data_IF_457476545177
#
_entry.id   IF_457476545177
#
_cell.length_a   1.000
_cell.length_b   1.000
_cell.length_c   1.000
_cell.angle_alpha   90.00
_cell.angle_beta   90.00
_cell.angle_gamma   90.00
#
_symmetry.space_group_name_H-M   'P 1'
#
loop_
_entity.id
_entity.type
_entity.pdbx_description
1 polymer ?
#
# COMPACT_ATOMS: atom_id res chain seq x y z
N UNK A 1 -11.49 11.59 9.16
CA UNK A 1 -9.84 11.85 8.32
C UNK A 1 -10.11 12.58 7.39
N UNK A 2 -9.05 13.41 7.02
CA UNK A 2 -9.08 14.23 5.92
C UNK A 2 -8.72 13.69 4.60
N UNK A 3 -9.02 14.91 3.50
CA UNK A 3 -8.11 14.16 2.27
C UNK A 3 -7.29 14.54 2.41
N UNK A 4 -5.97 15.03 2.43
CA UNK A 4 -4.53 14.95 2.72
C UNK A 4 -4.17 13.64 3.66
N UNK A 5 -4.72 13.17 4.57
CA UNK A 5 -4.34 11.90 5.07
C UNK A 5 -4.37 10.57 3.80
N UNK A 6 -5.29 10.85 2.99
CA UNK A 6 -6.17 10.03 2.13
C UNK A 6 -5.13 10.24 0.81
N UNK A 7 -4.39 10.80 0.25
CA UNK A 7 -3.49 11.45 -0.43
C UNK A 7 -1.80 10.82 0.00
N UNK A 8 -1.84 11.13 1.18
CA UNK A 8 -1.01 10.22 1.70
C UNK A 8 -0.40 8.80 1.83
N UNK A 9 -1.64 8.41 2.63
CA UNK A 9 -2.47 6.77 2.26
C UNK A 9 -2.13 6.34 0.96
N UNK A 10 -2.69 6.79 0.16
CA UNK A 10 -2.89 5.89 -1.23
C UNK A 10 -1.40 6.68 -1.75
N UNK A 11 -0.33 7.24 -1.78
CA UNK A 11 1.11 7.50 -2.51
C UNK A 11 1.50 6.33 -1.66
N UNK A 12 1.61 6.28 -0.08
CA UNK A 12 2.55 5.31 0.16
C UNK A 12 1.79 3.58 0.18
N UNK A 13 0.88 3.34 -0.02
CA UNK A 13 0.04 2.35 0.03
C UNK A 13 1.04 1.19 -1.41
N UNK A 14 1.45 2.23 -2.37
CA UNK A 14 2.24 1.77 -3.89
C UNK A 14 4.03 1.99 -3.59
N UNK A 15 4.18 2.27 -2.74
CA UNK A 15 5.60 2.58 -2.31
C UNK A 15 6.45 1.92 -2.90
N UNK A 16 7.36 1.30 -3.71
CA UNK A 16 7.90 -0.06 -4.00
C UNK A 16 6.87 -1.42 -4.91
N UNK A 17 5.68 -0.39 -5.16
CA UNK A 17 4.64 -1.52 -6.20
C UNK A 17 4.96 -1.84 -6.79
N UNK A 18 6.04 -1.15 -8.15
CA UNK A 18 7.17 -1.57 -9.07
C UNK A 18 8.10 -0.36 -9.50
N UNK A 19 9.39 -1.05 -9.26
CA UNK A 19 10.79 0.06 -9.40
C UNK A 19 11.07 0.32 -10.49
N UNK A 20 12.00 1.61 -10.56
CA UNK A 20 11.98 2.06 -11.85
C UNK A 20 13.34 0.91 -12.24
N UNK A 21 12.75 0.42 -14.23
CA UNK A 21 12.34 1.07 -14.65
C UNK A 21 10.94 1.07 -15.18
N UNK A 22 9.74 0.36 -13.91
CA UNK A 22 8.74 0.63 -13.86
C UNK A 22 7.98 -0.76 -15.42
N UNK A 23 8.95 -1.59 -15.37
CA UNK A 23 8.57 -2.48 -16.79
C UNK A 23 8.37 -3.77 -15.92
N UNK A 24 7.46 -4.71 -16.32
CA UNK A 24 7.17 -5.90 -15.92
C UNK A 24 8.52 -7.05 -16.08
N UNK A 25 8.85 -6.92 -17.04
CA UNK A 25 10.42 -7.34 -17.41
C UNK A 25 11.60 -7.18 -16.46
N UNK A 26 11.42 -6.28 -15.88
CA UNK A 26 12.49 -5.83 -15.08
C UNK A 26 13.06 -6.60 -14.03
N UNK A 27 14.19 -7.07 -13.71
CA UNK A 27 14.61 -7.99 -12.26
C UNK A 27 13.99 -7.32 -11.28
N UNK A 28 13.98 -6.00 -11.08
CA UNK A 28 13.72 -5.65 -9.84
C UNK A 28 12.41 -5.86 -9.43
N UNK A 29 11.26 -5.98 -10.97
CA UNK A 29 9.79 -6.24 -10.72
C UNK A 29 9.41 -7.46 -10.74
N UNK A 30 10.65 -8.49 -11.15
CA UNK A 30 10.41 -10.32 -11.07
C UNK A 30 10.20 -10.66 -9.56
N UNK A 31 11.14 -9.91 -8.73
CA UNK A 31 10.53 -9.95 -6.92
C UNK A 31 9.62 -8.95 -6.35
N UNK A 32 8.89 -8.90 -6.43
CA UNK A 32 8.06 -7.62 -6.14
C UNK A 32 7.48 -7.58 -4.93
N UNK A 33 7.44 -6.50 -3.91
CA UNK A 33 6.31 -6.60 -2.54
C UNK A 33 7.06 -6.98 -1.23
N UNK A 34 8.41 -6.28 -0.84
CA UNK A 34 8.93 -6.69 0.62
C UNK A 34 8.31 -5.98 1.80
N UNK A 35 7.89 -4.69 1.84
CA UNK A 35 7.17 -4.64 2.63
C UNK A 35 5.64 -4.56 2.83
N UNK A 36 5.36 -4.73 4.24
CA UNK A 36 3.41 -4.83 4.54
C UNK A 36 2.58 -6.50 4.13
N UNK A 37 3.52 -7.10 3.66
CA UNK A 37 2.83 -7.98 3.64
C UNK A 37 2.36 -9.08 4.52
N UNK A 38 0.65 -9.43 4.67
CA UNK A 38 -0.02 -10.57 5.15
C UNK A 38 0.33 -11.43 4.79
N UNK A 39 1.04 -12.89 4.73
CA UNK A 39 1.33 -14.29 4.47
C UNK A 39 0.07 -14.83 5.52
N UNK A 40 -0.78 -15.87 4.61
CA UNK A 40 -1.78 -17.07 5.39
C UNK A 40 -0.67 -17.37 6.29
N UNK A 41 -1.28 -17.27 7.42
CA UNK A 41 -0.96 -18.17 8.63
C UNK A 41 -0.29 -19.15 8.86
N UNK A 42 -1.27 -20.41 8.15
CA UNK A 42 -0.29 -21.82 7.66
C UNK A 42 0.92 -21.55 7.20
N UNK A 43 0.99 -21.08 5.74
CA UNK A 43 2.30 -20.35 5.08
C UNK A 43 2.99 -20.17 6.08
N UNK A 44 2.79 -18.78 6.77
CA UNK A 44 3.76 -18.52 7.77
C UNK A 44 4.90 -19.34 8.62
N UNK A 45 3.75 -20.30 9.55
CA UNK A 45 3.96 -21.27 10.52
C UNK A 45 4.81 -22.08 9.29
N UNK A 46 4.55 -22.41 8.55
CA UNK A 46 5.53 -23.53 8.12
C UNK A 46 7.05 -22.87 7.45
N UNK A 47 7.18 -21.91 7.50
CA UNK A 47 8.46 -21.28 6.98
C UNK A 47 8.57 -20.60 8.43
N UNK A 48 9.03 -21.34 9.61
CA UNK A 48 9.64 -21.05 11.31
C UNK A 48 9.22 -19.32 11.11
N UNK A 49 7.98 -18.79 11.34
CA UNK A 49 7.27 -17.57 11.03
C UNK A 49 8.42 -16.59 10.74
N UNK A 50 9.47 -17.28 9.31
CA UNK A 50 10.08 -15.47 9.05
C UNK A 50 9.33 -14.83 8.32
N UNK A 51 8.41 -14.99 7.52
CA UNK A 51 7.07 -14.35 6.69
C UNK A 51 5.91 -13.67 7.69
N UNK A 52 5.51 -12.75 8.44
CA UNK A 52 4.72 -12.30 9.05
C UNK A 52 3.34 -12.37 8.27
N UNK A 53 2.38 -13.07 9.18
CA UNK A 53 1.45 -13.26 9.09
C UNK A 53 0.00 -12.22 9.84
N UNK A 54 0.96 -11.40 10.34
CA UNK A 54 -0.48 -10.55 10.93
C UNK A 54 0.38 -8.93 10.93
N UNK A 55 -0.04 -7.72 11.49
CA UNK A 55 0.54 -6.50 11.40
C UNK A 55 -0.18 -6.29 13.11
N UNK A 56 0.26 -5.43 14.05
CA UNK A 56 -0.31 -4.95 15.15
C UNK A 56 0.06 -3.48 15.22
N UNK A 57 -0.82 -2.39 15.28
CA UNK A 57 -0.21 -1.05 15.33
C UNK A 57 -0.91 -0.49 17.59
N UNK A 58 0.13 -0.07 18.20
CA UNK A 58 -0.43 0.31 19.44
C UNK A 58 0.20 1.99 19.20
N UNK A 59 -1.09 2.75 19.82
CA UNK A 59 -0.58 4.23 20.27
C UNK A 59 -1.62 4.37 21.33
N UNK A 60 -0.93 6.30 21.53
CA UNK A 60 -2.03 6.27 22.71
C UNK A 60 -2.83 7.22 22.09
N UNK A 61 -4.07 7.62 23.47
CA UNK A 61 -4.89 8.66 22.77
C UNK A 61 -5.02 9.61 24.68
N UNK A 62 -4.83 10.32 24.48
CA UNK A 62 -5.20 11.84 25.14
C UNK A 62 -6.94 12.07 25.21
N UNK A 63 -7.76 11.64 25.81
CA UNK A 63 -9.56 12.10 25.58
C UNK A 63 -10.16 11.67 26.49
N UNK A 64 -11.11 11.76 27.24
CA UNK A 64 -12.15 11.03 27.55
C UNK A 64 -12.18 9.48 27.54
N UNK A 65 -13.20 8.65 28.23
CA UNK A 65 -13.53 7.53 27.86
C UNK A 65 -14.95 7.57 27.02
N UNK A 66 -15.13 8.27 26.81
CA UNK A 66 -16.30 8.48 25.54
C UNK A 66 -15.70 8.93 24.43
N UNK A 67 -14.38 9.37 23.58
CA UNK A 67 -13.93 9.87 22.96
C UNK A 67 -13.88 7.81 22.43
N UNK A 68 -14.62 8.80 20.31
CA UNK A 68 -14.71 7.57 19.42
C UNK A 68 -13.72 7.21 18.78
N UNK A 69 -13.44 6.32 17.98
CA UNK A 69 -12.57 5.26 17.41
C UNK A 69 -12.55 5.18 16.39
N UNK A 70 -12.22 5.64 15.24
CA UNK A 70 -12.55 5.34 13.48
C UNK A 70 -11.31 4.53 13.33
N UNK A 71 -11.51 2.96 12.79
CA UNK A 71 -10.41 2.52 12.48
C UNK A 71 -10.71 1.84 10.85
N UNK A 72 -9.41 2.08 9.96
CA UNK A 72 -9.67 1.74 8.62
C UNK A 72 -8.12 0.94 8.05
N UNK A 73 -8.54 -0.18 7.09
CA UNK A 73 -7.36 -0.64 7.02
C UNK A 73 -7.14 -0.61 5.10
N UNK A 74 -5.81 -0.49 4.48
CA UNK A 74 -5.78 -0.25 3.37
C UNK A 74 -4.88 -0.79 3.01
N UNK A 75 -5.13 -1.77 1.95
CA UNK A 75 -3.74 -2.49 1.29
C UNK A 75 -3.70 -2.87 -0.42
N UNK A 76 -3.20 -3.41 -0.46
CA UNK A 76 -3.17 -3.89 -2.02
C UNK A 76 -3.75 -5.58 -1.93
N UNK A 77 -4.54 -5.89 -3.01
CA UNK A 77 -4.85 -7.02 -3.31
C UNK A 77 -4.40 -7.48 -4.78
N UNK A 78 -3.68 -8.03 -4.78
CA UNK A 78 -3.14 -8.86 -6.17
C UNK A 78 -4.07 -9.74 -6.73
N UNK A 79 -4.09 -8.77 -8.31
CA UNK A 79 -4.85 -10.02 -8.91
C UNK A 79 -4.51 -10.20 -10.58
N UNK A 80 -4.08 -11.55 -10.67
CA UNK A 80 -3.39 -12.72 -11.23
C UNK A 80 -3.99 -12.03 -13.05
N UNK A 81 -3.75 -11.31 -14.17
CA UNK A 81 -3.89 -11.02 -15.34
C UNK A 81 -2.51 -12.18 -16.29
N UNK A 82 -3.47 -13.20 -16.93
CA UNK A 82 -3.28 -14.14 -17.49
C UNK A 82 -4.14 -13.70 -19.11
N UNK A 83 -3.10 -13.48 -20.06
CA UNK A 83 -3.32 -13.30 -21.45
C UNK A 83 -3.75 -14.47 -22.08
N UNK A 84 -4.73 -14.90 -22.80
CA UNK A 84 -5.20 -16.41 -23.61
C UNK A 84 -5.40 -16.28 -24.79
N UNK A 85 -4.55 -16.72 -26.44
CA UNK A 85 -4.55 -17.09 -27.22
C UNK A 85 -5.66 -17.57 -27.42
N UNK A 86 -6.62 -17.63 -28.85
CA UNK A 86 -7.53 -18.44 -29.13
C UNK A 86 -7.01 -18.58 -30.17
N UNK A 87 -6.92 -20.45 -30.25
CA UNK A 87 -6.44 -21.41 -31.08
C UNK A 87 -7.25 -21.92 -32.51
N UNK A 88 -6.47 -22.25 -33.44
CA UNK A 88 -7.57 -23.15 -34.20
C UNK A 88 -8.56 -23.68 -34.13
N UNK A 89 -8.57 -24.29 -33.19
CA UNK A 89 -9.41 -25.44 -32.49
C UNK A 89 -10.49 -24.80 -31.37
N UNK A 90 -10.53 -23.26 -31.61
CA UNK A 90 -11.39 -22.87 -30.62
C UNK A 90 -11.09 -22.64 -29.01
N UNK A 91 -9.96 -23.37 -28.44
CA UNK A 91 -9.84 -23.40 -27.49
C UNK A 91 -9.03 -21.86 -26.95
N UNK A 92 -8.82 -21.81 -25.94
CA UNK A 92 -7.88 -20.74 -24.99
C UNK A 92 -6.70 -21.25 -24.70
N UNK A 93 -5.67 -20.69 -25.02
CA UNK A 93 -4.19 -20.55 -24.25
C UNK A 93 -3.61 -19.51 -23.74
N UNK A 94 -3.22 -19.73 -22.69
CA UNK A 94 -2.49 -18.97 -22.04
C UNK A 94 -1.01 -18.25 -22.44
N UNK A 95 -0.60 -17.18 -22.87
CA UNK A 95 0.29 -16.96 -23.49
C UNK A 95 0.83 -15.86 -22.46
N UNK A 96 2.36 -15.57 -22.55
CA UNK A 96 3.09 -14.33 -21.38
C UNK A 96 2.72 -13.47 -22.21
N UNK A 97 2.38 -13.05 -24.20
CA UNK A 97 2.44 -11.82 -24.70
C UNK A 97 1.59 -12.34 -25.72
N UNK A 98 0.82 -11.43 -26.24
CA UNK A 98 -0.17 -11.33 -27.34
C UNK A 98 -0.09 -9.61 -28.34
N UNK A 99 0.14 -9.66 -29.78
CA UNK A 99 0.12 -8.64 -29.70
C UNK A 99 -1.08 -8.54 -31.14
N UNK A 100 -1.97 -7.85 -31.07
CA UNK A 100 -3.01 -7.40 -31.98
C UNK A 100 -3.12 -5.77 -32.23
N UNK A 101 -2.97 -6.04 -33.54
CA UNK A 101 -3.50 -4.14 -34.40
C UNK A 101 -2.30 -3.32 -33.86
N UNK A 102 -1.27 -3.60 -33.20
CA UNK A 102 0.09 -3.56 -32.78
C UNK A 102 0.09 -2.69 -31.43
N UNK A 103 -1.20 -3.59 -30.33
CA UNK A 103 -1.63 -3.48 -28.98
C UNK A 103 -0.90 -4.67 -28.51
N UNK A 104 -0.13 -4.20 -27.70
CA UNK A 104 0.19 -5.61 -26.65
C UNK A 104 -0.32 -6.17 -25.72
N UNK A 105 -0.46 -7.15 -25.34
CA UNK A 105 -0.92 -7.65 -24.10
C UNK A 105 -0.22 -8.49 -23.53
N UNK A 106 -0.18 -8.78 -22.27
CA UNK A 106 1.10 -9.18 -21.57
C UNK A 106 0.00 -9.80 -19.77
N UNK A 107 0.84 -10.97 -19.61
CA UNK A 107 0.28 -11.80 -18.47
C UNK A 107 1.11 -10.97 -17.70
N UNK A 108 0.74 -10.63 -16.45
CA UNK A 108 1.05 -9.95 -15.35
C UNK A 108 0.66 -9.48 -14.23
N UNK A 109 0.88 -9.32 -12.82
CA UNK A 109 0.13 -9.42 -11.56
C UNK A 109 0.26 -7.59 -11.27
N UNK A 110 -1.42 -7.23 -11.54
CA UNK A 110 -1.80 -6.66 -11.46
C UNK A 110 -2.34 -6.25 -9.54
N UNK A 111 -2.64 -5.08 -9.49
CA UNK A 111 -3.08 -4.64 -7.81
C UNK A 111 -4.45 -3.47 -7.48
N UNK A 112 -5.32 -4.42 -6.81
CA UNK A 112 -6.32 -3.42 -6.23
C UNK A 112 -6.34 -2.84 -4.99
N UNK A 113 -6.65 -2.10 -5.22
CA UNK A 113 -6.58 -1.36 -3.68
C UNK A 113 -8.11 -1.66 -2.93
N UNK A 114 -7.84 -2.29 -1.83
CA UNK A 114 -9.21 -2.32 -0.92
C UNK A 114 -9.00 -2.07 0.36
N UNK A 115 -10.45 -1.50 0.97
CA UNK A 115 -10.63 -0.94 1.90
C UNK A 115 -11.43 -1.75 2.73
N UNK A 116 -11.11 -2.05 4.18
CA UNK A 116 -12.22 -2.29 5.41
C UNK A 116 -12.30 -1.32 6.87
N UNK A 117 -13.60 -1.04 6.22
CA UNK A 117 -13.69 0.22 7.43
C UNK A 117 -14.62 -0.54 8.75
N UNK A 118 -13.92 -0.51 10.05
CA UNK A 118 -14.71 -0.92 10.80
C UNK A 118 -15.97 0.14 11.70
N UNK A 119 -16.73 -0.55 12.45
CA UNK A 119 -18.07 0.34 12.86
C UNK A 119 -17.24 1.12 13.92
N UNK A 120 -17.56 2.28 14.26
CA UNK A 120 -16.86 3.36 15.32
C UNK A 120 -17.58 2.43 16.62
N UNK A 121 -16.00 3.26 17.30
CA UNK A 121 -16.54 2.97 18.77
C UNK A 121 -15.71 3.35 19.81
N UNK A 122 -16.46 3.85 20.96
CA UNK A 122 -15.88 5.03 22.61
C UNK A 122 -14.66 3.55 22.57
N UNK A 123 -13.48 4.18 23.26
CA UNK A 123 -12.63 3.71 23.97
C UNK A 123 -13.46 2.69 25.25
N UNK A 124 -14.03 3.12 25.64
CA UNK A 124 -14.63 2.65 27.22
C UNK A 124 -15.25 1.62 26.65
N UNK A 125 -16.20 1.20 25.38
CA UNK A 125 -16.55 -0.04 24.99
C UNK A 125 -15.83 -0.96 24.29
N UNK A 126 -14.59 -0.63 23.93
CA UNK A 126 -12.98 -1.22 23.41
C UNK A 126 -12.66 -1.27 24.78
N UNK A 127 -12.21 -0.96 25.80
CA UNK A 127 -11.96 -1.77 27.22
C UNK A 127 -12.38 -2.42 28.24
N UNK A 128 -13.73 -2.21 27.88
CA UNK A 128 -14.80 -3.67 27.97
C UNK A 128 -14.72 -4.95 27.22
N UNK A 129 -14.43 -4.57 26.16
CA UNK A 129 -14.87 -5.75 24.85
C UNK A 129 -14.02 -5.34 24.02
N UNK A 130 -13.03 -6.44 23.29
CA UNK A 130 -12.13 -6.36 22.47
C UNK A 130 -13.25 -5.95 20.68
N UNK A 131 -12.94 -5.29 19.88
CA UNK A 131 -14.13 -5.39 18.50
C UNK A 131 -13.35 -6.50 17.68
N UNK A 132 -13.67 -7.54 17.69
CA UNK A 132 -13.57 -8.08 16.37
C UNK A 132 -14.48 -8.11 15.51
N UNK A 133 -13.89 -7.87 14.09
CA UNK A 133 -14.23 -8.11 12.79
C UNK A 133 -14.23 -9.32 12.08
N UNK A 134 -14.34 -10.22 11.75
CA UNK A 134 -14.17 -10.96 10.64
C UNK A 134 -13.98 -10.90 8.83
N UNK A 135 -13.55 -10.44 8.21
CA UNK A 135 -13.53 -9.35 6.82
C UNK A 135 -13.18 -10.94 6.14
N UNK A 136 -14.13 -11.13 5.00
CA UNK A 136 -14.55 -12.47 3.85
C UNK A 136 -14.31 -10.85 2.32
N UNK A 137 -13.37 -11.16 1.92
CA UNK A 137 -13.13 -10.52 0.12
C UNK A 137 -13.43 -11.87 -0.42
N UNK A 138 -14.40 -12.01 -1.00
CA UNK A 138 -14.69 -13.11 -2.14
C UNK A 138 -13.70 -13.13 -3.32
N UNK A 139 -13.04 -13.87 -3.87
CA UNK A 139 -12.40 -14.10 -4.52
C UNK A 139 -13.28 -13.79 -5.96
N UNK A 140 -12.51 -13.38 -6.98
CA UNK A 140 -13.69 -12.59 -8.42
C UNK A 140 -12.36 -13.43 -10.00
N UNK A 141 -13.35 -13.40 -10.29
CA UNK A 141 -12.91 -13.88 -11.84
C UNK A 141 -13.35 -13.03 -13.37
N UNK A 142 -12.85 -12.10 -13.71
CA UNK A 142 -13.17 -11.46 -14.96
C UNK A 142 -12.72 -11.61 -16.45
N UNK A 143 -13.29 -11.90 -17.21
CA UNK A 143 -12.81 -12.18 -18.50
C UNK A 143 -13.26 -10.88 -19.67
N UNK A 144 -12.16 -10.65 -20.58
CA UNK A 144 -12.42 -9.43 -21.21
C UNK A 144 -11.94 -10.18 -22.99
N UNK A 145 -12.74 -10.04 -23.75
CA UNK A 145 -12.21 -10.49 -24.87
C UNK A 145 -11.38 -9.48 -25.69
N UNK A 146 -10.14 -10.24 -26.39
CA UNK A 146 -9.12 -9.12 -27.29
C UNK A 146 -9.61 -9.37 -28.42
N UNK A 147 -10.19 -8.08 -28.79
CA UNK A 147 -10.61 -8.27 -30.54
C UNK A 147 -9.97 -7.48 -31.56
N UNK A 148 -9.61 -8.42 -32.63
CA UNK A 148 -9.15 -7.47 -33.85
C UNK A 148 -10.20 -7.21 -35.07
N UNK A 149 -10.31 -6.03 -35.31
CA UNK A 149 -11.15 -5.56 -36.15
C UNK A 149 -11.32 -6.26 -37.46
N UNK A 150 -10.22 -7.54 -37.92
CA UNK A 150 -10.47 -7.93 -39.17
C UNK A 150 -10.81 -9.22 -39.12
N UNK A 151 -10.52 -9.68 -38.16
CA UNK A 151 -10.74 -11.06 -37.69
C UNK A 151 -11.70 -11.65 -36.51
N UNK A 152 -11.88 -10.90 -35.60
CA UNK A 152 -12.79 -10.88 -34.26
C UNK A 152 -12.28 -11.15 -33.03
N UNK A 153 -12.55 -11.95 -32.17
CA UNK A 153 -12.12 -11.80 -31.25
C UNK A 153 -10.67 -13.24 -31.12
N UNK A 154 -9.19 -13.09 -31.13
CA UNK A 154 -8.10 -13.30 -30.90
C UNK A 154 -8.11 -14.19 -29.63
N UNK A 155 -8.30 -13.81 -28.70
CA UNK A 155 -7.93 -13.83 -27.03
C UNK A 155 -8.67 -13.30 -26.49
N UNK A 156 -8.27 -13.80 -25.06
CA UNK A 156 -9.00 -12.70 -24.10
C UNK A 156 -8.12 -12.62 -22.80
N UNK A 157 -8.68 -11.76 -21.37
CA UNK A 157 -7.97 -11.16 -20.75
C UNK A 157 -8.37 -11.54 -19.68
N UNK A 158 -8.08 -12.80 -18.66
CA UNK A 158 -8.59 -13.02 -18.12
C UNK A 158 -7.74 -12.79 -16.69
N UNK A 159 -8.55 -12.26 -15.91
CA UNK A 159 -8.17 -11.57 -14.09
C UNK A 159 -8.78 -12.41 -13.33
N UNK A 160 -7.78 -12.76 -11.98
CA UNK A 160 -8.28 -13.79 -11.26
C UNK A 160 -7.60 -12.87 -10.04
N UNK A 161 -8.73 -12.78 -8.81
CA UNK A 161 -8.46 -12.63 -7.35
C UNK A 161 -9.04 -13.56 -6.60
N UNK A 162 -7.54 -13.86 -5.92
CA UNK A 162 -8.02 -14.84 -4.76
C UNK A 162 -8.97 -14.49 -3.08
N UNK A 163 -9.59 -15.55 -3.04
CA UNK A 163 -10.11 -14.86 -1.50
C UNK A 163 -9.42 -14.90 -0.34
N UNK A 164 -9.72 -13.87 0.33
CA UNK A 164 -9.12 -13.50 1.53
C UNK A 164 -9.92 -13.44 2.44
N UNK A 165 -9.63 -14.28 3.48
CA UNK A 165 -9.43 -14.55 5.34
C UNK A 165 -9.17 -13.30 5.72
N UNK A 166 -9.47 -12.05 6.26
CA UNK A 166 -8.73 -11.62 7.43
C UNK A 166 -9.66 -11.19 8.32
N UNK A 167 -9.01 -11.08 9.57
CA UNK A 167 -9.68 -10.83 10.61
C UNK A 167 -9.10 -9.43 11.61
N UNK A 168 -9.87 -8.57 12.08
CA UNK A 168 -9.11 -7.29 12.70
C UNK A 168 -9.64 -7.45 14.03
N UNK A 169 -9.01 -7.23 14.80
CA UNK A 169 -9.32 -6.90 16.45
C UNK A 169 -8.79 -5.79 16.94
N UNK A 170 -9.69 -4.70 17.53
CA UNK A 170 -9.04 -3.29 17.75
C UNK A 170 -9.56 -3.85 19.76
N UNK A 171 -8.62 -2.68 20.38
CA UNK A 171 -9.04 -3.02 21.84
C UNK A 171 -8.48 -1.80 22.69
N UNK A 172 -8.91 -1.44 23.35
CA UNK A 172 -8.33 0.06 24.56
C UNK A 172 -7.92 -0.29 25.41
N UNK A 173 -7.15 0.28 25.89
CA UNK A 173 -6.47 0.08 27.85
C UNK A 173 -6.49 1.22 27.99
N UNK A 174 -7.57 1.72 29.13
CA UNK A 174 -7.07 2.69 30.24
C UNK A 174 -6.08 2.68 30.64
N UNK A 175 -5.03 3.61 30.85
CA UNK A 175 -3.67 3.69 31.37
C UNK A 175 -3.94 4.98 32.63
N UNK A 176 -5.10 6.09 32.55
CA UNK A 176 -5.07 7.17 33.28
C UNK A 176 -6.25 7.65 33.13
N UNK A 177 -7.41 8.71 33.79
CA UNK A 177 -8.68 8.93 33.85
C UNK A 177 -8.55 10.00 31.96
N UNK A 178 -7.16 10.22 31.56
CA UNK A 178 -7.48 11.10 30.23
C UNK A 178 -6.49 10.16 29.03
N UNK A 179 -5.98 9.12 29.39
CA UNK A 179 -5.34 8.89 28.68
C UNK A 179 -5.53 6.96 28.66
N UNK A 180 -5.66 6.63 27.29
CA UNK A 180 -5.41 5.15 26.73
C UNK A 180 -4.26 4.64 25.39
N UNK A 181 -4.70 3.70 26.13
CA UNK A 181 -3.75 2.68 24.74
C UNK A 181 -4.74 1.71 23.74
N UNK A 182 -4.53 2.31 22.58
CA UNK A 182 -5.08 1.74 21.68
C UNK A 182 -4.60 0.75 20.84
N UNK A 183 -4.80 -0.35 20.61
CA UNK A 183 -4.38 -1.77 20.18
C UNK A 183 -5.26 -2.22 18.36
N UNK A 184 -4.67 -2.27 17.76
CA UNK A 184 -5.41 -2.48 16.02
C UNK A 184 -4.24 -3.29 15.81
N UNK A 185 -5.06 -5.02 15.04
CA UNK A 185 -4.22 -5.60 14.78
C UNK A 185 -5.10 -5.89 13.47
N UNK A 186 -4.48 -6.83 12.33
CA UNK A 186 -4.93 -7.30 11.38
C UNK A 186 -4.22 -8.56 11.16
N UNK A 187 -5.07 -9.56 11.01
CA UNK A 187 -4.14 -11.18 10.45
C UNK A 187 -5.02 -11.07 9.59
N UNK A 188 -3.99 -12.33 8.75
CA UNK A 188 -4.33 -13.07 7.86
C UNK A 188 -4.70 -14.25 7.85
N UNK A 189 -6.05 -14.96 8.01
CA UNK A 189 -6.37 -16.32 8.30
C UNK A 189 -6.95 -17.27 6.97
N UNK A 190 -6.49 -16.67 5.89
CA UNK A 190 -6.53 -17.05 4.42
C UNK A 190 -6.51 -18.80 4.62
N UNK A 191 -7.06 -19.55 4.12
CA UNK A 191 -6.74 -21.09 3.86
C UNK A 191 -5.91 -21.17 2.70
N UNK A 192 -4.71 -21.58 3.14
CA UNK A 192 -3.84 -21.99 2.32
C UNK A 192 -3.32 -23.24 1.42
N UNK A 193 -3.53 -24.29 0.54
CA UNK A 193 -3.54 -25.17 0.53
C UNK A 193 -2.40 -26.05 0.40
N UNK A 194 -2.25 -27.19 0.62
CA UNK A 194 -0.60 -27.59 0.94
C UNK A 194 0.06 -27.63 0.04
N UNK A 195 -0.22 -27.62 -1.24
CA UNK A 195 0.07 -27.62 -2.57
C UNK A 195 0.83 -26.36 -3.05
N UNK A 196 0.20 -25.34 -2.25
CA UNK A 196 0.86 -23.98 -2.32
C UNK A 196 2.09 -23.64 -1.57
N UNK A 197 3.48 -24.34 -1.34
CA UNK A 197 4.48 -23.68 -0.68
C UNK A 197 5.70 -22.78 -1.15
N UNK A 198 5.19 -22.21 -2.30
CA UNK A 198 5.90 -21.30 -3.09
C UNK A 198 5.97 -19.81 -2.28
N UNK A 199 6.15 -19.14 -2.43
CA UNK A 199 5.97 -17.50 -1.96
C UNK A 199 4.87 -16.93 -2.87
N UNK A 200 5.45 -16.89 -4.04
CA UNK A 200 4.54 -16.71 -5.11
C UNK A 200 3.14 -16.86 -5.09
N UNK A 201 2.69 -18.21 -4.66
CA UNK A 201 1.40 -18.78 -4.53
C UNK A 201 0.92 -18.52 -3.16
N UNK A 202 1.60 -18.11 -2.02
CA UNK A 202 1.12 -17.58 -1.05
C UNK A 202 0.70 -15.83 -1.04
N UNK A 203 1.59 -14.98 -1.75
CA UNK A 203 1.62 -14.00 -2.01
C UNK A 203 0.16 -13.41 -2.39
N UNK A 204 -0.45 -14.50 -3.77
CA UNK A 204 -1.72 -14.15 -4.09
C UNK A 204 -2.50 -14.13 -3.21
N UNK A 205 -2.58 -15.15 -1.95
CA UNK A 205 -3.51 -14.96 -0.85
C UNK A 205 -3.06 -14.00 0.24
N UNK A 206 -2.61 -13.26 -0.13
CA UNK A 206 -2.41 -12.02 0.98
C UNK A 206 -2.79 -10.40 0.68
N UNK A 207 -2.60 -9.92 1.76
CA UNK A 207 -2.97 -8.93 1.51
C UNK A 207 -1.29 -7.77 1.48
N UNK A 208 -1.10 -7.09 0.47
CA UNK A 208 0.31 -6.61 0.70
C UNK A 208 0.22 -4.88 0.71
N UNK A 209 0.85 -4.60 1.21
CA UNK A 209 1.33 -2.81 1.54
C UNK A 209 -0.08 -2.47 2.60
N UNK A 210 -0.26 -3.40 3.90
CA UNK A 210 -0.81 -3.24 4.74
C UNK A 210 -0.25 -1.80 5.73
N UNK A 211 -1.76 -1.34 5.32
CA UNK A 211 -1.48 0.11 6.57
C UNK A 211 -3.00 0.00 6.89
N UNK A 212 -2.63 0.35 8.33
CA UNK A 212 -3.72 0.64 9.52
C UNK A 212 -4.10 2.32 9.64
N UNK A 213 -5.17 3.12 9.63
CA UNK A 213 -5.19 4.43 9.55
C UNK A 213 -6.59 4.29 10.86
N UNK A 214 -6.17 4.92 11.92
CA UNK A 214 -6.69 5.25 12.84
C UNK A 214 -7.19 6.78 13.13
N UNK A 215 -8.93 6.87 13.49
CA UNK A 215 -9.24 8.67 13.69
C UNK A 215 -9.82 8.81 15.07
N UNK A 216 -9.61 9.37 15.39
CA UNK A 216 -10.15 9.54 17.32
C UNK A 216 -11.34 11.20 16.77
N UNK A 217 -12.69 11.25 17.99
CA UNK A 217 -13.29 12.23 17.93
C UNK A 217 -13.56 12.64 19.23
N UNK A 218 -12.93 14.12 19.20
CA UNK A 218 -13.16 14.00 21.23
C UNK A 218 -12.09 13.83 21.80
N UNK A 219 -10.80 13.54 21.05
CA UNK A 219 -9.79 13.33 21.68
C UNK A 219 -8.34 13.56 20.68
N UNK A 220 -7.71 13.17 20.92
CA UNK A 220 -6.16 13.27 20.30
C UNK A 220 -5.64 12.02 20.72
N UNK A 221 -4.90 12.05 19.48
CA UNK A 221 -3.58 10.99 19.42
C UNK A 221 -1.97 11.86 20.00
N UNK A 222 -1.62 10.89 20.84
CA UNK A 222 -0.14 11.72 20.96
C UNK A 222 1.14 10.56 20.08
N UNK A 223 1.88 11.18 19.72
CA UNK A 223 3.46 11.29 19.10
C UNK A 223 4.09 10.38 20.16
N UNK A 224 4.29 9.26 19.33
CA UNK A 224 5.65 8.11 19.94
C UNK A 224 6.77 8.77 19.46
N UNK A 225 7.07 9.59 18.77
CA UNK A 225 8.59 10.06 17.87
C UNK A 225 8.75 11.38 19.11
N UNK A 226 7.72 12.16 19.25
CA UNK A 226 8.26 13.81 20.24
C UNK A 226 7.07 13.17 21.14
N UNK A 227 6.96 12.51 22.01
CA UNK A 227 6.37 11.94 23.53
C UNK A 227 6.73 12.77 24.47
N UNK A 228 5.41 13.55 24.83
CA UNK A 228 5.56 14.62 26.11
C UNK A 228 6.37 13.96 27.21
N UNK A 229 6.74 14.21 28.20
CA UNK A 229 7.60 14.16 29.04
C UNK A 229 6.69 12.75 30.38
N UNK A 230 5.21 13.36 30.31
CA UNK A 230 4.39 12.74 31.19
C UNK A 230 3.95 11.65 30.43
N UNK A 231 4.02 10.88 29.26
CA UNK A 231 3.22 9.96 28.42
C UNK A 231 4.50 8.98 28.05
N UNK A 232 6.09 9.85 28.57
CA UNK A 232 6.58 8.71 27.92
C UNK A 232 6.98 7.21 28.62
N UNK A 233 6.40 7.17 29.88
CA UNK A 233 6.02 5.58 30.49
C UNK A 233 5.13 4.93 29.88
N UNK A 234 4.50 5.58 29.70
CA UNK A 234 2.90 4.80 28.64
C UNK A 234 3.46 4.62 27.24
N UNK A 235 4.51 5.49 26.23
CA UNK A 235 4.65 5.40 25.12
C UNK A 235 5.51 4.08 24.95
N UNK A 236 6.20 4.09 25.77
CA UNK A 236 7.64 3.19 25.85
C UNK A 236 7.01 1.53 25.71
N UNK A 237 5.58 1.65 26.49
CA UNK A 237 5.09 0.33 26.45
C UNK A 237 3.96 0.29 25.27
N UNK A 238 3.99 1.02 23.98
CA UNK A 238 2.96 0.81 23.23
C UNK A 238 4.29 -0.04 22.04
N UNK A 239 4.02 -1.34 21.92
CA UNK A 239 4.51 -2.07 20.67
C UNK A 239 4.11 -2.57 19.70
N UNK A 240 4.00 -1.89 18.84
CA UNK A 240 3.78 -1.75 17.26
C UNK A 240 4.88 -3.11 16.40
N UNK A 241 3.85 -4.21 15.98
CA UNK A 241 4.70 -5.08 14.62
C UNK A 241 4.15 -5.04 13.20
N UNK A 242 5.38 -5.30 12.56
CA UNK A 242 5.83 -4.73 11.48
C UNK A 242 4.90 -3.64 10.60
N UNK A 243 4.96 -2.44 11.60
CA UNK A 243 4.49 -1.45 11.31
C UNK A 243 5.17 -0.42 12.32
N UNK A 244 4.69 0.86 11.86
CA UNK A 244 5.17 2.48 12.42
C UNK A 244 4.02 3.27 12.31
N UNK A 245 3.42 3.69 13.23
CA UNK A 245 2.41 4.32 13.71
C UNK A 245 2.85 5.71 13.69
N UNK A 246 2.30 6.56 13.04
CA UNK A 246 2.73 8.25 13.03
C UNK A 246 1.42 9.33 13.10
N UNK A 247 1.57 10.31 13.35
CA UNK A 247 0.32 11.11 13.18
C UNK A 247 0.44 11.57 12.13
N UNK A 248 -0.37 12.34 11.21
CA UNK A 248 -1.25 12.43 9.94
C UNK A 248 -2.29 13.87 9.96
N UNK A 249 -2.29 14.33 8.68
CA UNK A 249 -2.46 14.96 8.59
C UNK A 249 -2.68 16.97 8.89
N UNK A 250 -3.22 17.55 9.43
CA UNK A 250 -2.56 18.72 9.59
C UNK A 250 -1.65 18.50 10.68
N UNK A 251 -0.83 20.05 10.92
CA UNK A 251 0.04 19.86 11.88
C UNK A 251 -0.41 20.17 13.36
N UNK A 252 -1.77 21.21 12.88
CA UNK A 252 -2.24 21.72 14.64
C UNK A 252 -3.72 20.67 15.14
N UNK A 253 -4.00 19.76 13.97
CA UNK A 253 -4.73 19.06 14.65
C UNK A 253 -4.03 16.93 14.81
N UNK A 254 -4.49 16.44 16.20
CA UNK A 254 -3.68 15.43 16.32
C UNK A 254 -4.32 14.22 16.21
N UNK A 255 -5.43 14.28 15.08
CA UNK A 255 -6.97 13.57 15.40
C UNK A 255 -6.81 12.34 14.54
N UNK A 256 -5.54 12.38 14.03
CA UNK A 256 -5.11 11.00 13.21
C UNK A 256 -4.38 10.06 13.10
N UNK A 257 -3.79 8.62 13.16
CA UNK A 257 -2.53 8.36 12.99
C UNK A 257 -2.74 7.64 11.47
N UNK A 258 -1.92 7.40 10.53
CA UNK A 258 -1.04 6.67 9.82
C UNK A 258 -0.12 5.45 10.48
N UNK A 259 -0.47 4.36 10.40
CA UNK A 259 0.70 3.11 10.65
C UNK A 259 0.85 2.50 8.97
N UNK A 260 1.99 2.30 9.05
CA UNK A 260 2.62 1.72 7.74
C UNK A 260 3.80 0.88 8.23
N UNK A 261 3.69 0.02 7.02
CA UNK A 261 4.70 -1.06 6.89
C UNK A 261 6.18 0.11 6.56
N UNK A 262 6.23 1.06 6.64
CA UNK A 262 7.54 1.75 5.92
C UNK A 262 7.72 2.90 7.34
N UNK A 263 9.31 3.64 7.71
CA UNK A 263 9.54 4.45 8.00
C UNK A 263 8.79 5.34 8.09
N UNK A 264 8.25 6.38 8.95
CA UNK A 264 7.87 7.74 8.37
C UNK A 264 8.12 8.44 9.59
N UNK A 265 8.35 9.99 9.53
CA UNK A 265 7.84 11.07 10.68
C UNK A 265 6.52 11.68 11.02
N UNK A 266 6.18 11.69 12.09
CA UNK A 266 5.04 12.43 11.88
C UNK A 266 4.62 13.45 11.38
N UNK A 267 3.47 13.34 10.79
CA UNK A 267 3.09 14.63 9.68
C UNK A 267 3.82 14.06 8.23
N UNK A 268 3.55 12.91 7.85
CA UNK A 268 4.29 12.91 6.76
C UNK A 268 3.44 13.67 5.13
N UNK A 269 4.31 13.97 4.53
CA UNK A 269 3.81 15.14 3.47
C UNK A 269 4.10 14.43 1.89
N UNK A 270 3.05 14.51 1.01
CA UNK A 270 3.72 14.13 -0.12
C UNK A 270 4.43 15.44 -0.92
N UNK A 271 5.63 15.40 -1.46
CA UNK A 271 6.22 16.69 -2.22
C UNK A 271 5.31 17.04 -2.71
N UNK A 272 4.60 18.73 -2.81
CA UNK A 272 4.63 19.22 -3.83
C UNK A 272 5.03 19.52 -4.88
N UNK A 273 6.14 18.98 -5.20
CA UNK A 273 6.77 19.01 -7.05
C UNK A 273 6.19 17.40 -7.27
N UNK A 274 5.66 16.75 -6.42
CA UNK A 274 5.06 15.09 -6.93
C UNK A 274 3.74 15.47 -6.85
N UNK A 275 3.12 15.91 -7.86
CA UNK A 275 1.93 15.95 -8.54
C UNK A 275 1.96 14.89 -8.96
N UNK A 276 2.11 14.00 -9.40
CA UNK A 276 1.91 12.73 -9.69
C UNK A 276 2.00 11.26 -9.19
N UNK A 277 1.16 10.59 -9.31
CA UNK A 277 1.59 9.04 -8.49
C UNK A 277 2.78 8.40 -9.09
N UNK A 278 4.31 8.80 -8.46
CA UNK A 278 5.29 7.53 -9.27
C UNK A 278 5.09 7.06 -7.61
N UNK A 279 5.71 4.91 -7.93
CA UNK A 279 5.66 4.69 -6.94
C UNK A 279 6.97 4.49 -5.87
N UNK A 280 7.35 5.91 -6.13
CA UNK A 280 8.38 6.09 -4.96
C UNK A 280 7.91 7.79 -4.82
N UNK A 281 7.46 8.04 -3.77
CA UNK A 281 6.43 8.91 -3.01
C UNK A 281 7.10 10.44 -2.59
N UNK A 282 8.67 9.95 -1.83
CA UNK A 282 9.21 10.83 -1.74
C UNK A 282 10.38 11.38 -1.92
N UNK A 283 10.57 10.93 -3.14
CA UNK A 283 11.87 11.22 -4.29
C UNK A 283 11.27 11.35 -5.26
N UNK A 284 10.45 12.09 -6.05
CA UNK A 284 11.01 12.54 -7.53
C UNK A 284 12.08 12.97 -7.48
N UNK A 285 12.74 11.97 -8.09
CA UNK A 285 14.31 12.58 -8.72
C UNK A 285 14.19 12.94 -10.16
N UNK A 286 14.56 14.20 -10.78
CA UNK A 286 14.52 14.65 -12.20
C UNK A 286 15.04 13.22 -12.85
N UNK A 287 16.09 12.77 -11.81
CA UNK A 287 16.55 11.36 -12.59
C UNK A 287 15.65 10.39 -13.38
N UNK A 288 14.76 10.21 -12.23
CA UNK A 288 14.09 9.12 -12.86
C UNK A 288 13.04 9.88 -13.54
N UNK A 289 12.57 10.76 -14.31
CA UNK A 289 12.00 11.22 -15.48
C UNK A 289 12.84 11.26 -16.35
N UNK A 290 13.96 11.96 -16.11
CA UNK A 290 14.94 11.86 -17.69
C UNK A 290 15.31 10.52 -18.19
N UNK A 291 15.53 9.42 -17.31
CA UNK A 291 15.32 7.41 -17.32
C UNK A 291 14.53 7.16 -18.07
N UNK A 292 13.43 7.95 -17.32
CA UNK A 292 12.10 7.09 -18.41
C UNK A 292 11.99 7.51 -19.63
N UNK A 293 12.57 9.07 -20.04
CA UNK A 293 12.53 9.64 -21.29
C UNK A 293 13.24 8.50 -22.43
N UNK A 294 14.41 8.36 -21.56
CA UNK A 294 15.74 7.54 -22.22
C UNK A 294 15.04 6.25 -22.50
N UNK A 295 13.83 5.10 -22.55
CA UNK A 295 13.56 4.18 -22.53
C UNK A 295 13.11 4.10 -24.31
N UNK A 296 13.93 2.83 -24.71
CA UNK A 296 13.39 2.91 -26.12
C UNK A 296 12.20 2.69 -26.18
N UNK A 297 11.41 2.74 -27.83
CA UNK A 297 10.18 2.62 -28.18
C UNK A 297 9.90 0.96 -27.64
N UNK A 298 10.16 -0.03 -27.89
CA UNK A 298 10.45 -1.30 -27.53
C UNK A 298 9.78 -1.11 -25.67
N UNK A 299 10.79 -0.79 -25.33
CA UNK A 299 10.39 -0.69 -23.78
C UNK A 299 9.65 0.27 -23.30
N UNK A 300 8.74 1.35 -23.98
CA UNK A 300 7.91 2.15 -23.56
C UNK A 300 6.85 1.54 -23.96
N UNK A 301 6.61 1.28 -24.99
CA UNK A 301 5.46 0.26 -25.48
C UNK A 301 5.22 -0.88 -24.54
N UNK A 302 6.04 -1.39 -23.93
CA UNK A 302 6.00 -2.13 -22.44
C UNK A 302 5.10 -1.82 -21.14
N UNK A 303 6.12 -0.78 -21.24
CA UNK A 303 5.05 0.08 -19.30
C UNK A 303 3.74 0.90 -20.06
N UNK A 304 3.57 1.03 -21.06
CA UNK A 304 1.84 1.49 -21.65
C UNK A 304 0.59 0.33 -21.51
N UNK A 305 1.34 -1.28 -21.68
CA UNK A 305 0.65 -1.75 -21.49
C UNK A 305 0.02 -2.65 -20.32
N UNK A 306 1.17 -2.65 -19.53
CA UNK A 306 1.57 -3.09 -17.84
C UNK A 306 0.56 -3.35 -17.53
N UNK A 307 -0.06 -1.81 -16.95
CA UNK A 307 -1.37 -1.65 -16.15
C UNK A 307 -1.57 -0.31 -16.42
N UNK A 308 -3.15 0.42 -15.73
CA UNK A 308 -3.12 2.05 -15.89
C UNK A 308 -2.59 2.51 -15.66
N UNK A 309 -1.63 2.24 -13.98
CA UNK A 309 -1.08 3.01 -13.57
C UNK A 309 0.48 3.64 -14.15
N UNK A 310 1.03 2.80 -13.84
CA UNK A 310 2.43 2.42 -15.11
C UNK A 310 2.31 3.30 -16.21
N UNK A 311 1.18 3.45 -17.29
CA UNK A 311 0.77 3.75 -18.70
C UNK A 311 0.29 5.37 -18.14
N UNK A 312 -0.01 5.69 -16.97
CA UNK A 312 -0.34 6.89 -16.63
C UNK A 312 0.67 7.71 -16.28
N UNK A 313 1.78 6.74 -15.72
CA UNK A 313 3.21 7.42 -15.09
C UNK A 313 3.92 7.81 -16.75
N UNK A 314 4.65 6.94 -17.58
CA UNK A 314 4.88 6.88 -18.55
C UNK A 314 4.04 8.39 -19.75
N UNK A 315 2.92 8.09 -19.76
CA UNK A 315 2.40 9.53 -20.56
C UNK A 315 2.56 10.60 -20.30
N UNK A 316 2.34 10.77 -18.69
CA UNK A 316 2.68 11.63 -17.79
C UNK A 316 4.68 12.15 -18.09
N UNK A 317 5.11 11.34 -18.12
CA UNK A 317 6.31 11.71 -18.62
C UNK A 317 6.56 12.14 -19.60
N UNK A 318 6.00 11.87 -20.69
CA UNK A 318 5.92 12.39 -22.07
C UNK A 318 5.55 13.22 -22.38
N UNK A 319 4.67 14.00 -21.54
CA UNK A 319 3.61 15.05 -21.75
C UNK A 319 4.42 16.30 -20.54
N UNK A 320 5.55 15.74 -19.80
CA UNK A 320 5.96 16.70 -18.83
C UNK A 320 6.52 18.07 -19.60
N UNK A 321 5.91 19.75 -19.47
CA UNK A 321 6.63 20.77 -19.52
C UNK A 321 7.95 20.96 -19.16
N UNK A 322 8.91 21.75 -19.92
CA UNK A 322 10.38 21.60 -19.75
C UNK A 322 10.50 22.86 -18.74
N UNK A 323 9.23 23.59 -18.39
CA UNK A 323 9.48 24.44 -16.86
C UNK A 323 8.76 23.26 -15.44
N UNK A 324 8.20 22.62 -15.88
CA UNK A 324 7.99 21.80 -14.75
C UNK A 324 9.11 21.05 -14.31
N UNK A 325 9.95 19.92 -15.49
CA UNK A 325 11.29 19.25 -15.36
C UNK A 325 12.39 20.19 -14.53
N UNK A 326 12.48 21.38 -14.82
CA UNK A 326 13.15 22.66 -14.28
C UNK A 326 13.30 22.62 -12.56
N UNK A 327 11.73 22.74 -11.96
CA UNK A 327 11.36 22.30 -10.84
C UNK A 327 11.41 21.54 -10.33
N UNK A 328 11.51 20.17 -11.28
CA UNK A 328 12.54 18.74 -10.54
C UNK A 328 13.79 18.84 -9.81
N UNK A 329 14.48 19.84 -10.44
CA UNK A 329 16.19 20.13 -10.52
C UNK A 329 16.29 19.91 -9.14
N UNK A 330 16.41 18.91 -8.67
CA UNK A 330 16.96 18.85 -7.00
C UNK A 330 17.63 19.95 -5.66
N UNK A 331 16.57 20.04 -5.30
CA UNK A 331 16.76 21.30 -4.08
C UNK A 331 17.00 20.45 -3.17
N UNK A 332 18.46 20.29 -2.72
CA UNK A 332 19.28 20.05 -1.59
C UNK A 332 18.83 20.38 -0.44
N UNK A 333 17.78 19.64 0.44
CA UNK A 333 17.38 20.42 1.66
C UNK A 333 17.97 19.27 2.40
N UNK A 334 18.72 20.09 3.35
CA UNK A 334 19.74 18.98 4.37
C UNK A 334 21.16 19.82 5.03
N UNK A 335 21.45 21.03 4.44
CA UNK A 335 22.43 21.54 5.29
C UNK A 335 22.16 22.94 5.79
N UNK A 336 21.72 22.71 7.61
CA UNK A 336 21.70 22.97 8.23
C UNK A 336 23.14 23.95 8.37
N UNK A 337 22.97 25.61 7.87
CA UNK A 337 24.56 26.05 8.45
C UNK A 337 24.91 25.99 10.04
N UNK A 338 26.44 25.07 9.77
CA UNK A 338 26.93 25.32 10.94
C UNK A 338 27.00 26.48 11.60
N UNK A 339 25.84 26.93 12.26
CA UNK A 339 27.05 28.14 13.53
C UNK A 339 28.37 27.99 14.26
N UNK A 340 28.89 28.04 13.42
CA UNK A 340 30.70 28.23 13.63
C UNK A 340 31.47 29.00 12.91
N UNK A 341 31.07 30.15 12.23
CA UNK A 341 31.92 31.20 12.03
C UNK A 341 31.14 32.38 12.10
N UNK A 342 30.74 33.30 12.96
CA UNK A 342 30.43 34.53 13.21
C UNK A 342 31.40 34.38 14.70
N UNK A 343 33.06 34.58 14.57
CA UNK A 343 33.51 35.09 15.39
C UNK A 343 35.25 35.78 15.03
#
# INVERSE_FOLDING_TARGET
MSTAVDRIAKALLYEGYMLYPYRPSAIKNQQRFNFGVLYPRSYSQAQDELEPWFTRTECLVTGSVLTSLEVRVRFLHLCDRTIQRLTEDGLFQPVDRLEVAGQVFQSWQEAVEEEIILPVANLQSLAQIPLEWPCLIAGKITEEPIVDEASGTVGKILRTRRELRLSLRVTAKLLSDSVSKVSARVENLTDLAASLSTREAALLHSPVSTHTLLGVQGGEFVSLLETPEELVPFARDCISVGCYPVLAGDRDTHDTVLSSPIILYDYPEVASESDGDLFDSTEIDEILSLRIMTLTDEEKREVRNADDRTRRILERTENLPQEQLLKLHGVLRGLRPSESDLR
#
